data_IF_352388425473
#
_entry.id   IF_352388425473
#
_cell.length_a   1.000
_cell.length_b   1.000
_cell.length_c   1.000
_cell.angle_alpha   90.00
_cell.angle_beta   90.00
_cell.angle_gamma   90.00
#
_symmetry.space_group_name_H-M   'P 1'
#
loop_
_entity.id
_entity.type
_entity.pdbx_description
1 polymer ?
#
# COMPACT_ATOMS: atom_id res chain seq x y z
N UNK A 1 -18.39 -12.53 13.48
CA UNK A 1 -18.13 -12.27 11.89
C UNK A 1 -18.00 -11.21 12.22
N UNK A 2 -16.69 -10.44 12.70
CA UNK A 2 -16.28 -8.83 12.81
C UNK A 2 -16.23 -8.30 11.81
N UNK A 3 -17.36 -6.99 11.35
CA UNK A 3 -17.04 -6.02 10.78
C UNK A 3 -15.60 -5.75 10.47
N UNK A 4 -15.10 -6.17 9.39
CA UNK A 4 -13.65 -5.35 9.35
C UNK A 4 -13.82 -4.12 8.13
N UNK A 5 -13.44 -3.45 9.01
CA UNK A 5 -13.07 -1.80 8.90
C UNK A 5 -12.39 -1.77 7.40
N UNK A 6 -13.04 -1.11 6.48
CA UNK A 6 -12.77 -0.87 5.34
C UNK A 6 -12.16 1.04 5.09
N UNK A 7 -11.16 0.48 5.57
CA UNK A 7 -10.57 2.32 5.68
C UNK A 7 -9.68 3.13 4.55
N UNK A 8 -10.04 1.75 3.94
CA UNK A 8 -9.06 2.58 2.17
C UNK A 8 -10.34 3.44 1.40
N UNK A 9 -9.93 5.13 1.66
CA UNK A 9 -10.71 5.69 0.61
C UNK A 9 -10.38 5.80 -0.83
N UNK A 10 -11.59 6.00 -1.66
CA UNK A 10 -11.32 6.10 -3.02
C UNK A 10 -10.12 7.25 -3.54
N UNK A 11 -9.78 7.99 -2.77
CA UNK A 11 -8.48 8.99 -2.88
C UNK A 11 -7.04 7.98 -3.01
N UNK A 12 -7.26 7.82 -1.75
CA UNK A 12 -6.15 6.55 -1.52
C UNK A 12 -5.75 5.78 -2.20
N UNK A 13 -6.82 5.36 -2.97
CA UNK A 13 -6.84 3.62 -3.44
C UNK A 13 -5.94 4.27 -5.04
N UNK A 14 -6.63 5.65 -5.67
CA UNK A 14 -6.15 6.71 -6.85
C UNK A 14 -4.55 7.02 -6.78
N UNK A 15 -4.36 7.21 -5.29
CA UNK A 15 -2.84 7.87 -5.21
C UNK A 15 -1.98 6.35 -5.27
N UNK A 16 -2.58 5.04 -4.40
CA UNK A 16 -2.06 4.15 -4.95
C UNK A 16 -1.34 3.67 -6.02
N UNK A 17 -2.49 3.61 -6.82
CA UNK A 17 -2.43 3.34 -8.27
C UNK A 17 -1.45 4.18 -9.05
N UNK A 18 -1.46 5.77 -8.73
CA UNK A 18 -0.54 6.64 -9.66
C UNK A 18 0.61 6.14 -9.00
N UNK A 19 1.05 6.18 -7.56
CA UNK A 19 2.91 5.57 -6.98
C UNK A 19 3.23 4.54 -7.40
N UNK A 20 2.53 3.42 -7.68
CA UNK A 20 2.75 2.15 -8.21
C UNK A 20 3.23 2.14 -9.72
N UNK A 21 2.22 2.82 -10.40
CA UNK A 21 2.33 3.15 -12.10
C UNK A 21 2.11 1.93 -12.84
N UNK A 22 1.23 0.64 -12.36
CA UNK A 22 1.33 -0.59 -12.89
C UNK A 22 0.97 -2.06 -11.48
N UNK A 23 0.75 -2.58 -12.28
CA UNK A 23 0.71 -4.11 -10.86
C UNK A 23 1.97 -4.19 -9.98
N UNK A 24 1.77 -3.93 -9.08
CA UNK A 24 2.52 -4.25 -7.94
C UNK A 24 4.12 -5.50 -7.71
N UNK A 25 3.19 -6.71 -8.75
CA UNK A 25 4.22 -7.55 -8.08
C UNK A 25 4.59 -7.51 -9.94
N UNK A 26 4.33 -7.30 -10.95
CA UNK A 26 4.93 -7.97 -12.40
C UNK A 26 5.01 -6.90 -12.99
N UNK A 27 4.96 -5.51 -12.79
CA UNK A 27 4.96 -4.62 -12.95
C UNK A 27 4.23 -4.19 -14.35
N UNK A 28 3.22 -4.74 -15.01
CA UNK A 28 2.71 -4.93 -16.26
C UNK A 28 1.50 -3.04 -16.01
N UNK A 29 1.16 -2.32 -16.92
CA UNK A 29 0.69 -1.55 -17.23
C UNK A 29 -0.52 -1.53 -17.96
N UNK A 30 -1.38 -0.69 -18.05
CA UNK A 30 -2.42 -1.25 -18.77
C UNK A 30 -3.83 -2.26 -18.24
N UNK A 31 -3.38 -3.14 -17.35
CA UNK A 31 -4.19 -3.80 -16.89
C UNK A 31 -5.24 -3.24 -15.65
N UNK A 32 -7.16 -3.70 -15.85
CA UNK A 32 -7.71 -2.68 -14.92
C UNK A 32 -7.38 -3.56 -13.30
N UNK A 33 -6.40 -2.18 -12.98
CA UNK A 33 -5.82 -2.99 -11.85
C UNK A 33 -6.91 -3.06 -10.32
N UNK A 34 -6.96 -4.64 -9.68
CA UNK A 34 -7.74 -4.56 -8.70
C UNK A 34 -6.45 -4.77 -7.03
N UNK A 35 -7.39 -4.06 -5.99
CA UNK A 35 -7.21 -4.35 -4.65
C UNK A 35 -7.06 -5.41 -4.15
N UNK A 36 -5.16 -5.46 -3.90
CA UNK A 36 -4.78 -6.95 -3.17
C UNK A 36 -4.42 -6.37 -1.85
N UNK A 37 -4.50 -7.44 -1.05
CA UNK A 37 -4.00 -7.22 0.55
C UNK A 37 -2.97 -8.08 0.58
N UNK A 38 -1.71 -7.44 0.79
CA UNK A 38 -0.68 -8.43 1.36
C UNK A 38 -0.60 -8.97 2.18
N UNK A 39 -1.07 -9.10 3.77
CA UNK A 39 -1.77 -9.64 4.58
C UNK A 39 -3.10 -9.86 3.82
N UNK A 40 -3.64 -10.94 3.88
CA UNK A 40 -5.01 -11.29 3.83
C UNK A 40 -6.16 -11.39 4.80
N UNK A 41 -7.16 -10.78 4.61
CA UNK A 41 -8.28 -10.25 5.38
C UNK A 41 -8.38 -12.02 6.05
N UNK A 42 -8.72 -12.99 5.21
CA UNK A 42 -8.61 -13.95 6.50
C UNK A 42 -7.81 -14.68 7.04
N UNK A 43 -6.65 -13.59 7.12
CA UNK A 43 -5.06 -13.80 8.12
C UNK A 43 -5.07 -12.67 9.19
N UNK A 44 -6.04 -11.49 9.57
CA UNK A 44 -5.96 -10.80 10.17
C UNK A 44 -5.67 -9.71 9.25
N UNK A 45 -5.77 -9.59 8.17
CA UNK A 45 -4.88 -8.37 7.57
C UNK A 45 -6.56 -7.36 7.31
N UNK A 46 -6.09 -5.64 7.29
CA UNK A 46 -7.20 -4.82 7.28
C UNK A 46 -7.00 -4.16 5.64
N UNK A 47 -8.56 -3.85 5.42
CA UNK A 47 -7.84 -2.53 4.03
C UNK A 47 -7.73 -1.43 3.78
N UNK A 48 -6.58 -1.40 3.81
CA UNK A 48 -5.95 -0.03 4.25
C UNK A 48 -4.69 0.26 3.58
N UNK A 49 -4.35 1.78 3.48
CA UNK A 49 -3.77 2.36 2.61
C UNK A 49 -2.41 1.54 2.81
N UNK A 50 -1.68 1.01 4.02
CA UNK A 50 -0.28 0.12 4.20
C UNK A 50 -0.37 -1.21 3.88
N UNK A 51 -1.59 -1.82 3.88
CA UNK A 51 -1.76 -3.40 3.26
C UNK A 51 -2.34 -3.66 1.62
N UNK A 52 -2.90 -2.37 0.77
CA UNK A 52 -3.28 -2.87 0.17
C UNK A 52 -2.71 -2.47 -1.10
N UNK A 53 -2.17 -3.13 -1.88
CA UNK A 53 -1.63 -2.87 -3.26
C UNK A 53 -2.37 -2.94 -4.86
N UNK A 54 -1.95 -2.58 -6.07
CA UNK A 54 -3.05 -2.51 -7.11
C UNK A 54 -1.82 -3.20 -7.57
N UNK A 55 -3.09 -4.52 -8.00
CA UNK A 55 -2.42 -5.68 -8.87
C UNK A 55 -3.36 -5.90 -10.40
N UNK A 56 -2.85 -7.18 -11.06
CA UNK A 56 -3.64 -7.16 -11.97
C UNK A 56 -4.10 -8.80 -11.55
N UNK A 57 -5.23 -8.84 -12.75
CA UNK A 57 -5.89 -9.92 -12.34
C UNK A 57 -5.28 -11.63 -12.32
N UNK A 58 -4.35 -11.60 -13.30
CA UNK A 58 -3.52 -13.25 -12.61
C UNK A 58 -2.31 -13.29 -11.73
N UNK A 59 -1.82 -11.91 -11.72
CA UNK A 59 -1.42 -11.55 -10.17
C UNK A 59 -2.49 -12.04 -9.28
N UNK A 60 -3.38 -11.13 -8.96
CA UNK A 60 -4.25 -11.51 -7.70
C UNK A 60 -4.46 -12.81 -7.51
N UNK A 61 -5.03 -13.34 -8.68
CA UNK A 61 -5.54 -14.75 -8.81
C UNK A 61 -4.89 -15.97 -8.04
N UNK A 62 -3.13 -15.62 -8.40
CA UNK A 62 -2.38 -16.58 -8.04
C UNK A 62 -1.50 -16.65 -7.09
N UNK A 63 -1.65 -15.24 -5.92
CA UNK A 63 -1.51 -15.09 -5.02
C UNK A 63 -3.01 -15.55 -4.21
N UNK A 64 -3.90 -15.15 -4.22
CA UNK A 64 -5.19 -15.45 -3.30
C UNK A 64 -4.96 -15.15 -2.11
N UNK A 65 -4.87 -16.04 -1.71
CA UNK A 65 -4.81 -16.06 0.08
C UNK A 65 -3.52 -16.43 1.14
N UNK A 66 -2.83 -16.75 0.04
CA UNK A 66 -1.27 -17.20 0.68
C UNK A 66 -0.74 -14.97 1.05
N UNK A 67 0.39 -15.84 2.24
CA UNK A 67 1.18 -14.66 2.67
C UNK A 67 2.24 -14.18 1.27
N UNK A 68 2.10 -12.95 0.82
CA UNK A 68 2.82 -12.26 0.20
C UNK A 68 4.21 -12.35 -0.20
N UNK A 69 4.92 -12.45 0.85
CA UNK A 69 6.57 -12.87 0.26
C UNK A 69 6.39 -14.60 0.20
N UNK A 70 5.90 -15.31 0.75
CA UNK A 70 6.40 -17.10 0.52
C UNK A 70 5.57 -17.16 -0.92
N UNK A 71 4.61 -16.12 -1.77
CA UNK A 71 3.74 -16.44 -3.08
C UNK A 71 5.18 -15.85 -3.75
N UNK A 72 5.77 -14.61 -3.04
CA UNK A 72 6.85 -13.56 -4.15
C UNK A 72 8.21 -15.19 -4.30
N UNK A 73 8.34 -15.38 -3.35
CA UNK A 73 9.41 -16.63 -3.44
C UNK A 73 9.39 -17.38 -4.60
N UNK A 74 8.20 -17.96 -3.99
CA UNK A 74 7.45 -19.41 -5.19
C UNK A 74 7.54 -18.35 -6.47
N UNK A 75 6.75 -17.54 -6.90
CA UNK A 75 7.07 -16.76 -8.45
C UNK A 75 8.25 -16.60 -8.68
N UNK A 76 9.43 -16.25 -7.82
CA UNK A 76 10.72 -15.92 -8.09
C UNK A 76 10.79 -14.22 -9.03
N UNK A 77 10.06 -13.51 -7.77
CA UNK A 77 9.80 -11.96 -7.73
C UNK A 77 10.63 -11.42 -6.95
N UNK A 78 11.11 -10.62 -7.17
CA UNK A 78 12.36 -9.40 -6.00
C UNK A 78 11.19 -8.95 -5.11
N UNK A 79 11.19 -9.97 -3.75
CA UNK A 79 10.59 -9.75 -2.45
C UNK A 79 11.38 -8.52 -2.17
N UNK A 80 12.74 -8.29 -2.01
CA UNK A 80 13.43 -6.96 -1.34
C UNK A 80 12.78 -5.98 -2.34
N UNK A 81 12.96 -5.73 -3.47
CA UNK A 81 12.36 -4.32 -4.37
C UNK A 81 10.99 -4.26 -3.99
N UNK A 82 10.27 -5.15 -3.93
CA UNK A 82 8.46 -4.77 -3.32
C UNK A 82 8.42 -4.39 -2.05
N UNK A 83 9.24 -5.17 -1.12
CA UNK A 83 9.10 -4.60 0.33
C UNK A 83 9.95 -2.70 0.54
N UNK A 84 10.41 -2.44 -0.28
CA UNK A 84 11.40 -1.46 -0.17
C UNK A 84 10.67 -0.05 -0.81
N UNK A 85 10.01 -0.76 -2.23
CA UNK A 85 9.08 0.10 -2.72
C UNK A 85 7.71 0.67 -1.93
N UNK A 86 7.37 -0.45 -1.37
CA UNK A 86 5.83 -0.66 -0.52
C UNK A 86 5.81 0.43 0.60
N UNK A 87 7.31 0.37 1.62
CA UNK A 87 7.63 1.18 2.43
C UNK A 87 7.76 2.52 2.10
N UNK A 88 8.17 3.16 1.18
CA UNK A 88 8.57 4.12 0.50
C UNK A 88 6.91 4.85 -0.34
N UNK A 89 6.27 4.21 -1.00
CA UNK A 89 4.86 4.39 -0.74
C UNK A 89 4.00 4.60 -0.05
N UNK A 90 3.85 4.16 0.94
CA UNK A 90 3.14 4.12 1.69
C UNK A 90 3.87 5.20 2.80
N UNK A 91 4.64 5.33 3.46
CA UNK A 91 4.95 6.81 3.72
C UNK A 91 5.15 8.17 3.06
N UNK A 92 5.06 7.75 1.89
CA UNK A 92 4.56 9.34 0.68
C UNK A 92 2.90 9.58 0.95
N UNK A 93 2.16 8.65 0.91
CA UNK A 93 1.20 9.08 0.51
C UNK A 93 0.57 8.85 2.41
N UNK A 94 0.76 8.05 3.57
CA UNK A 94 0.43 8.55 4.55
C UNK A 94 0.87 10.07 4.65
N UNK A 95 1.90 10.44 4.28
CA UNK A 95 2.36 12.34 4.74
C UNK A 95 1.48 12.83 3.68
N UNK A 96 1.33 12.46 2.61
CA UNK A 96 -0.05 13.25 1.86
C UNK A 96 -1.39 13.44 2.17
N UNK A 97 -1.98 12.31 3.04
CA UNK A 97 -3.04 12.09 3.38
C UNK A 97 -2.78 12.28 5.06
N UNK A 98 -2.42 12.42 5.52
CA UNK A 98 -2.15 12.85 7.38
C UNK A 98 -2.22 14.58 7.05
N UNK A 99 -1.37 14.92 6.33
CA UNK A 99 -1.39 16.16 6.30
C UNK A 99 -2.92 17.00 5.64
N UNK A 100 -3.84 16.41 5.48
CA UNK A 100 -4.86 16.75 5.48
C UNK A 100 -5.86 16.80 6.24
N UNK A 101 -5.62 16.71 7.86
CA UNK A 101 -5.87 16.54 8.70
C UNK A 101 -5.95 17.65 9.89
N UNK A 102 -5.26 18.74 9.22
CA UNK A 102 -4.93 20.17 10.03
C UNK A 102 -5.70 20.95 9.41
N UNK A 103 -6.84 21.10 9.78
CA UNK A 103 -7.94 22.04 9.70
C UNK A 103 -8.34 22.29 11.16
N UNK A 104 -7.39 23.22 12.28
CA UNK A 104 -7.29 23.39 13.30
C UNK A 104 -6.75 24.10 14.33
N UNK A 105 -6.69 25.41 14.52
CA UNK A 105 -5.31 26.36 15.15
C UNK A 105 -4.84 25.38 15.83
N UNK A 106 -3.16 25.57 15.82
CA UNK A 106 -2.35 26.39 17.10
C UNK A 106 -0.99 26.19 16.55
N UNK A 107 -0.29 27.19 16.13
CA UNK A 107 0.70 28.17 16.78
C UNK A 107 1.98 27.02 16.86
N UNK A 108 2.94 27.22 15.75
CA UNK A 108 4.22 27.57 16.19
C UNK A 108 4.85 26.12 17.51
N UNK A 109 6.37 25.45 16.86
CA UNK A 109 7.27 25.60 17.66
C UNK A 109 7.84 25.11 16.80
N UNK A 110 8.98 25.32 16.57
CA UNK A 110 10.54 25.38 15.34
C UNK A 110 11.17 24.17 16.06
N UNK A 111 12.16 23.53 15.12
CA UNK A 111 12.89 22.49 15.46
C UNK A 111 13.88 22.62 14.54
N UNK A 112 15.17 23.02 15.37
CA UNK A 112 16.48 23.12 15.17
C UNK A 112 17.11 22.07 14.41
N UNK A 113 17.67 21.55 13.75
CA UNK A 113 18.40 20.08 13.41
C UNK A 113 19.77 20.74 13.68
N UNK A 114 20.72 19.36 14.88
CA UNK A 114 21.54 19.32 15.63
C UNK A 114 22.75 19.22 14.12
N UNK A 115 23.43 20.30 13.86
CA UNK A 115 24.74 20.10 13.01
C UNK A 115 25.60 19.58 13.93
N UNK A 116 26.88 18.76 13.73
CA UNK A 116 27.91 17.88 14.33
C UNK A 116 28.61 19.17 14.40
#
# INVERSE_FOLDING_TARGET
MAAQSNDLTPDQWIALREAWGGCAYCGSEGAALQRDCMLAISRGGRYTLTNVVPCCRSCNASKCNTEVTTWMRRKKLDEREFLTRQVQISALLAERFEGATVIGDHEKIARPFPTK
#
